data_IF_162322843068
#
_entry.id   IF_162322843068
#
_cell.length_a   1.000
_cell.length_b   1.000
_cell.length_c   1.000
_cell.angle_alpha   90.00
_cell.angle_beta   90.00
_cell.angle_gamma   90.00
#
_symmetry.space_group_name_H-M   'P 1'
#
loop_
_entity.id
_entity.type
_entity.pdbx_description
1 polymer ?
#
# COMPACT_ATOMS: atom_id res chain seq x y z
N UNK A 1 -30.14 -12.41 5.75
CA UNK A 1 -30.71 -11.02 5.84
C UNK A 1 -29.69 -9.98 6.61
N UNK A 2 -29.78 -9.13 5.96
CA UNK A 2 -29.18 -7.85 6.95
C UNK A 2 -29.85 -6.78 7.35
N UNK A 3 -29.75 -6.83 8.63
CA UNK A 3 -30.80 -5.50 9.44
C UNK A 3 -29.93 -4.48 10.03
N UNK A 4 -30.41 -3.18 10.08
CA UNK A 4 -29.38 -2.25 10.72
C UNK A 4 -30.22 -1.65 11.97
N UNK A 5 -29.75 -1.63 13.01
CA UNK A 5 -30.56 -0.92 13.74
C UNK A 5 -29.97 0.73 14.59
N UNK A 6 -30.37 1.23 14.47
CA UNK A 6 -29.40 2.77 15.19
C UNK A 6 -29.88 3.21 16.70
N UNK A 7 -29.21 3.96 17.10
CA UNK A 7 -29.74 4.74 18.76
C UNK A 7 -29.30 6.11 18.45
N UNK A 8 -29.36 6.99 20.25
CA UNK A 8 -28.52 7.73 20.51
C UNK A 8 -27.04 7.38 20.79
N UNK A 9 -26.74 5.76 21.59
CA UNK A 9 -25.86 5.23 22.24
C UNK A 9 -25.02 4.07 20.86
N UNK A 10 -25.84 3.55 20.39
CA UNK A 10 -25.01 2.84 19.19
C UNK A 10 -25.63 2.28 17.90
N UNK A 11 -24.89 2.11 17.39
CA UNK A 11 -25.61 1.06 15.37
C UNK A 11 -25.12 0.02 15.84
N UNK A 12 -26.33 -1.11 16.12
CA UNK A 12 -26.44 -2.60 15.59
C UNK A 12 -26.66 -3.34 14.03
N UNK A 13 -25.15 -3.91 13.83
CA UNK A 13 -25.59 -4.65 12.45
C UNK A 13 -26.02 -6.08 12.94
N UNK A 14 -26.98 -6.12 12.45
CA UNK A 14 -26.98 -8.04 12.41
C UNK A 14 -27.66 -8.57 10.88
N UNK A 15 -26.61 -9.98 10.98
CA UNK A 15 -26.61 -10.22 9.47
C UNK A 15 -26.83 -11.75 10.17
N UNK A 16 -28.07 -12.30 9.29
CA UNK A 16 -29.13 -13.52 9.69
C UNK A 16 -28.95 -14.16 9.04
N UNK A 17 -28.52 -15.90 9.11
CA UNK A 17 -28.44 -16.95 8.07
C UNK A 17 -29.32 -18.13 8.41
N UNK A 18 -30.16 -18.19 7.30
CA UNK A 18 -31.35 -19.47 7.74
C UNK A 18 -30.86 -21.37 7.95
N UNK A 19 -29.43 -21.11 8.52
CA UNK A 19 -28.31 -22.18 9.10
C UNK A 19 -28.81 -22.33 10.82
N UNK A 20 -28.78 -23.56 11.27
CA UNK A 20 -28.68 -23.89 12.83
C UNK A 20 -27.06 -24.20 12.58
N UNK A 21 -26.75 -23.72 13.62
CA UNK A 21 -25.28 -24.29 14.14
C UNK A 21 -25.55 -25.51 15.00
N UNK A 22 -24.70 -26.72 14.50
CA UNK A 22 -24.62 -27.97 15.27
C UNK A 22 -23.77 -27.69 16.39
N UNK A 23 -24.14 -28.40 18.07
CA UNK A 23 -23.10 -27.95 18.94
C UNK A 23 -21.65 -27.69 19.02
N UNK A 24 -21.28 -28.93 18.33
CA UNK A 24 -19.86 -29.14 17.75
C UNK A 24 -19.26 -27.59 16.81
N UNK A 25 -20.11 -27.10 16.27
CA UNK A 25 -19.78 -25.99 15.32
C UNK A 25 -19.70 -24.66 16.95
N UNK A 26 -20.82 -24.99 17.11
CA UNK A 26 -20.63 -23.61 18.69
C UNK A 26 -19.91 -24.10 19.39
N UNK A 27 -18.89 -24.49 19.71
CA UNK A 27 -18.27 -24.99 20.73
C UNK A 27 -16.70 -24.95 19.85
N UNK A 28 -16.73 -24.84 18.44
CA UNK A 28 -15.45 -24.69 17.63
C UNK A 28 -15.33 -22.83 18.09
N UNK A 29 -16.68 -22.03 17.59
CA UNK A 29 -16.97 -21.22 17.15
C UNK A 29 -16.55 -19.91 18.70
N UNK A 30 -16.95 -20.57 20.17
CA UNK A 30 -16.68 -19.90 21.47
C UNK A 30 -15.34 -20.42 21.71
N UNK A 31 -14.62 -21.47 21.53
CA UNK A 31 -13.13 -21.49 21.51
C UNK A 31 -12.56 -20.31 20.81
N UNK A 32 -12.99 -20.27 19.51
CA UNK A 32 -12.07 -19.62 18.89
C UNK A 32 -12.15 -18.14 18.94
N UNK A 33 -13.29 -17.54 19.63
CA UNK A 33 -13.58 -16.30 20.25
C UNK A 33 -13.17 -15.89 21.68
N UNK A 34 -12.72 -16.90 22.14
CA UNK A 34 -12.29 -17.15 23.55
C UNK A 34 -10.53 -16.37 23.36
N UNK A 35 -10.37 -17.42 22.42
CA UNK A 35 -8.65 -17.18 22.33
C UNK A 35 -8.36 -15.86 21.59
N UNK A 36 -9.39 -15.56 20.70
CA UNK A 36 -9.10 -14.50 19.90
C UNK A 36 -8.89 -12.92 21.07
N UNK A 37 -9.65 -13.27 22.27
CA UNK A 37 -9.83 -12.29 23.03
C UNK A 37 -8.39 -11.94 23.57
N UNK A 38 -7.87 -13.49 24.05
CA UNK A 38 -6.36 -13.70 24.59
C UNK A 38 -4.99 -13.29 23.81
N UNK A 39 -5.40 -13.16 22.65
CA UNK A 39 -4.14 -12.72 21.84
C UNK A 39 -3.69 -10.88 21.44
N UNK A 40 -2.58 -10.96 22.31
CA UNK A 40 -2.30 -9.84 21.86
C UNK A 40 -1.38 -9.77 20.27
N UNK A 41 -1.11 -10.80 20.10
CA UNK A 41 -0.03 -11.25 18.67
C UNK A 41 -0.63 -11.89 17.86
N UNK A 42 -1.11 -11.73 16.62
CA UNK A 42 -1.92 -12.60 15.60
C UNK A 42 -1.05 -13.57 15.03
N UNK A 43 0.63 -13.30 15.13
CA UNK A 43 1.50 -14.41 14.26
C UNK A 43 1.21 -15.27 15.86
N UNK A 44 1.14 -15.34 16.66
CA UNK A 44 0.72 -16.38 17.42
C UNK A 44 -0.47 -17.08 17.26
N UNK A 45 -2.00 -16.44 16.94
CA UNK A 45 -2.81 -17.09 16.36
C UNK A 45 -3.10 -17.85 15.11
N UNK A 46 -2.09 -17.47 14.18
CA UNK A 46 -1.76 -17.80 12.77
C UNK A 46 -0.78 -19.48 13.25
N UNK A 47 0.34 -19.15 13.80
CA UNK A 47 1.13 -20.35 14.19
C UNK A 47 0.45 -21.40 14.93
N UNK A 48 -0.67 -20.96 15.56
CA UNK A 48 -1.61 -22.39 15.98
C UNK A 48 -2.63 -22.78 15.43
N UNK A 49 -3.10 -21.84 14.23
CA UNK A 49 -3.86 -22.40 13.12
C UNK A 49 -3.46 -23.17 12.41
N UNK A 50 -2.51 -23.49 12.02
CA UNK A 50 -1.71 -24.14 10.75
C UNK A 50 -1.42 -25.47 10.71
N UNK A 51 -2.81 -25.97 11.42
CA UNK A 51 -2.83 -27.60 11.82
C UNK A 51 -4.05 -28.56 11.39
N UNK A 52 -5.50 -27.48 10.88
CA UNK A 52 -6.88 -28.22 11.03
C UNK A 52 -6.90 -27.69 9.16
N UNK A 53 -7.04 -28.75 8.42
CA UNK A 53 -8.37 -28.52 7.64
C UNK A 53 -9.50 -28.07 7.14
N UNK A 54 -9.83 -26.98 6.38
CA UNK A 54 -10.86 -25.71 6.02
C UNK A 54 -10.77 -24.97 6.68
N UNK A 55 -10.66 -23.27 5.68
CA UNK A 55 -10.66 -22.00 6.31
C UNK A 55 -10.81 -21.86 7.84
N UNK A 56 -9.90 -22.35 8.28
CA UNK A 56 -10.06 -22.32 9.76
C UNK A 56 -10.26 -21.17 10.85
N UNK A 57 -11.23 -20.44 10.73
CA UNK A 57 -11.60 -19.19 11.90
C UNK A 57 -10.79 -18.10 11.80
N UNK A 58 -10.14 -18.66 11.45
CA UNK A 58 -8.63 -16.92 11.14
C UNK A 58 -9.85 -16.16 10.35
N UNK A 59 -10.82 -15.76 9.40
CA UNK A 59 -11.73 -15.08 9.20
C UNK A 59 -12.53 -13.93 10.97
N UNK A 60 -12.79 -15.50 11.93
CA UNK A 60 -13.72 -15.26 12.76
C UNK A 60 -12.34 -13.98 13.75
N UNK A 61 -11.65 -14.69 14.35
CA UNK A 61 -10.09 -14.42 14.85
C UNK A 61 -10.03 -12.71 14.17
N UNK A 62 -9.68 -12.65 13.15
CA UNK A 62 -9.48 -11.33 12.36
C UNK A 62 -10.57 -10.27 12.75
N UNK A 63 -11.40 -10.49 11.74
CA UNK A 63 -12.39 -9.27 12.51
C UNK A 63 -12.52 -9.09 13.28
N UNK A 64 -12.27 -9.97 15.01
CA UNK A 64 -12.38 -9.65 16.16
C UNK A 64 -11.46 -8.87 16.86
N UNK A 65 -10.09 -9.53 15.88
CA UNK A 65 -8.79 -8.33 16.27
C UNK A 65 -9.07 -6.91 16.01
N UNK A 66 -9.05 -6.97 14.35
CA UNK A 66 -9.41 -5.59 13.77
C UNK A 66 -10.73 -4.73 14.53
N UNK A 67 -11.86 -5.10 14.87
CA UNK A 67 -12.50 -4.32 16.08
C UNK A 67 -12.42 -4.05 17.05
N UNK A 68 -11.20 -5.12 17.63
CA UNK A 68 -10.28 -4.57 19.09
C UNK A 68 -10.04 -3.80 18.77
N UNK A 69 -8.91 -3.75 17.38
CA UNK A 69 -8.50 -2.03 17.38
C UNK A 69 -8.50 -1.27 16.97
N UNK A 70 -10.26 -0.88 16.41
CA UNK A 70 -10.70 0.20 16.31
C UNK A 70 -11.40 0.57 17.52
N UNK A 71 -11.01 -0.05 19.01
CA UNK A 71 -11.40 0.18 20.03
C UNK A 71 -12.94 -0.40 21.00
N UNK A 72 -13.25 -1.43 19.78
CA UNK A 72 -14.32 -2.08 20.27
C UNK A 72 -14.25 -3.48 21.00
N UNK A 73 -15.12 -3.16 21.92
CA UNK A 73 -14.80 -4.46 23.15
C UNK A 73 -15.41 -5.65 22.24
N UNK A 74 -14.77 -6.92 22.32
CA UNK A 74 -15.23 -8.03 22.14
C UNK A 74 -16.96 -8.43 22.80
N UNK A 75 -17.23 -7.63 23.74
CA UNK A 75 -19.06 -7.67 23.80
C UNK A 75 -20.08 -7.23 22.31
N UNK A 76 -18.66 -6.29 22.01
CA UNK A 76 -19.56 -5.43 20.30
C UNK A 76 -19.52 -7.03 19.26
N UNK A 77 -19.20 -8.13 19.65
CA UNK A 77 -19.03 -9.26 18.62
C UNK A 77 -19.95 -10.31 19.29
N UNK A 78 -21.16 -11.05 18.45
CA UNK A 78 -22.14 -11.82 19.41
C UNK A 78 -22.50 -12.71 17.90
N UNK A 79 -22.37 -14.11 18.25
CA UNK A 79 -23.33 -14.96 17.29
C UNK A 79 -24.02 -15.89 17.96
N UNK A 80 -25.46 -15.55 17.94
CA UNK A 80 -26.28 -16.07 18.26
C UNK A 80 -27.06 -17.75 17.52
N UNK A 81 -27.58 -18.46 17.87
CA UNK A 81 -27.96 -19.90 16.80
C UNK A 81 -29.26 -20.06 17.73
N UNK A 82 -30.50 -19.77 17.37
CA UNK A 82 -32.09 -19.52 17.38
C UNK A 82 -32.91 -20.86 16.56
N UNK A 83 -33.32 -21.63 16.77
CA UNK A 83 -33.80 -22.58 15.94
C UNK A 83 -33.46 -22.94 14.86
N UNK A 84 -33.93 -22.63 13.66
CA UNK A 84 -33.01 -22.77 12.11
C UNK A 84 -32.09 -21.29 11.71
N UNK A 85 -31.95 -20.68 12.42
CA UNK A 85 -31.67 -19.10 12.01
C UNK A 85 -30.20 -19.24 13.01
N UNK A 86 -29.38 -18.65 12.39
CA UNK A 86 -27.93 -17.93 13.19
C UNK A 86 -27.69 -16.43 12.92
N UNK A 87 -27.49 -16.00 13.91
CA UNK A 87 -27.62 -14.43 13.69
C UNK A 87 -25.93 -13.82 14.04
N UNK A 88 -25.19 -13.29 13.08
CA UNK A 88 -24.04 -12.49 14.03
C UNK A 88 -24.73 -11.42 14.11
N UNK A 89 -24.20 -10.60 15.41
CA UNK A 89 -24.23 -9.31 15.45
C UNK A 89 -22.72 -8.49 15.81
N UNK A 90 -23.20 -7.61 15.69
CA UNK A 90 -21.66 -6.14 15.43
C UNK A 90 -22.53 -4.48 15.90
N UNK A 91 -21.92 -4.44 17.13
CA UNK A 91 -22.64 -3.30 18.46
C UNK A 91 -21.65 -2.96 18.29
N UNK A 92 -21.60 -1.35 17.36
CA UNK A 92 -20.78 -0.29 17.45
C UNK A 92 -21.36 1.06 18.50
N UNK A 93 -20.93 1.24 19.34
CA UNK A 93 -21.15 2.32 20.15
C UNK A 93 -20.95 3.61 19.42
N UNK A 94 -21.44 4.58 19.58
CA UNK A 94 -21.45 6.04 18.91
C UNK A 94 -20.23 6.83 19.48
N UNK A 95 -20.41 6.32 20.98
CA UNK A 95 -19.17 7.32 21.60
C UNK A 95 -18.18 6.31 22.17
N UNK A 96 -17.04 6.00 21.13
CA UNK A 96 -15.97 5.26 20.98
C UNK A 96 -14.99 5.86 22.04
N UNK A 97 -14.98 5.75 23.49
CA UNK A 97 -13.97 5.98 24.04
C UNK A 97 -12.53 5.43 23.51
N UNK A 98 -11.60 6.14 23.01
CA UNK A 98 -10.22 6.05 22.39
C UNK A 98 -8.82 5.64 23.70
N UNK A 99 -9.98 4.97 24.49
CA UNK A 99 -9.12 4.94 25.50
C UNK A 99 -8.67 3.40 25.80
N UNK A 100 -8.55 2.51 25.22
CA UNK A 100 -8.21 1.19 25.35
C UNK A 100 -7.80 0.43 23.59
N UNK A 101 -6.33 0.11 23.55
CA UNK A 101 -5.67 -0.83 23.06
C UNK A 101 -5.56 0.42 21.39
N UNK A 102 -4.42 1.08 21.62
CA UNK A 102 -3.28 0.99 20.34
C UNK A 102 -2.54 0.02 21.09
N UNK A 103 -1.93 -0.98 20.12
CA UNK A 103 -1.38 -2.02 20.11
C UNK A 103 0.44 -1.41 20.67
N UNK A 104 1.04 -1.77 21.76
CA UNK A 104 1.84 -0.79 21.68
C UNK A 104 2.82 -0.98 20.42
N UNK A 105 2.56 -2.08 19.59
CA UNK A 105 3.11 -2.03 18.53
C UNK A 105 2.99 -0.91 17.76
N UNK A 106 2.17 -0.56 17.36
CA UNK A 106 1.64 0.48 16.32
C UNK A 106 1.85 1.95 17.29
N UNK A 107 2.29 1.80 18.33
CA UNK A 107 2.66 3.03 19.14
C UNK A 107 4.08 3.02 18.50
N UNK A 108 4.75 2.38 19.12
CA UNK A 108 6.34 1.93 18.34
C UNK A 108 6.56 2.28 17.01
N UNK A 109 5.71 1.84 16.01
CA UNK A 109 5.48 1.91 14.46
C UNK A 109 5.30 3.74 14.15
N UNK A 110 4.39 4.54 15.15
CA UNK A 110 4.02 5.64 15.02
C UNK A 110 5.14 6.66 15.44
N UNK A 111 6.17 6.30 16.15
CA UNK A 111 7.21 7.12 17.18
C UNK A 111 8.48 6.60 16.05
N UNK A 112 8.12 5.87 15.60
CA UNK A 112 9.56 5.52 14.25
C UNK A 112 9.41 6.25 12.91
N UNK A 113 7.95 6.15 12.76
CA UNK A 113 7.60 7.33 12.05
C UNK A 113 7.73 9.13 12.41
N UNK A 114 7.42 8.93 13.59
CA UNK A 114 8.11 10.29 14.03
C UNK A 114 9.49 10.64 14.19
N UNK A 115 10.22 9.63 14.56
CA UNK A 115 11.43 9.81 14.31
C UNK A 115 12.54 9.84 13.42
N UNK A 116 11.37 9.65 11.85
CA UNK A 116 12.07 9.76 10.58
C UNK A 116 12.66 11.53 10.38
N UNK A 117 14.00 11.42 9.50
CA UNK A 117 14.43 12.50 9.13
C UNK A 117 13.34 13.95 9.07
N UNK A 118 13.56 14.99 8.72
CA UNK A 118 12.78 15.66 8.41
C UNK A 118 13.07 15.58 6.71
N UNK A 119 12.10 16.06 5.82
CA UNK A 119 12.72 15.98 4.09
C UNK A 119 13.90 16.94 3.62
N UNK A 120 15.06 16.45 3.34
CA UNK A 120 16.17 17.22 2.66
C UNK A 120 15.74 18.67 2.68
N UNK A 121 16.19 19.40 2.97
CA UNK A 121 16.03 20.45 3.38
C UNK A 121 16.25 21.54 1.77
N UNK A 122 17.33 21.07 0.99
CA UNK A 122 17.88 21.29 -0.08
C UNK A 122 16.89 20.77 -1.28
N UNK A 123 16.05 19.52 -1.45
CA UNK A 123 15.66 18.93 -2.17
C UNK A 123 13.82 20.40 -2.18
N UNK A 124 13.62 20.49 -0.88
CA UNK A 124 12.21 21.06 -0.41
C UNK A 124 12.60 22.33 -1.10
N UNK A 125 13.77 23.02 -0.95
CA UNK A 125 13.89 24.41 -1.47
C UNK A 125 14.17 24.53 -2.96
N UNK A 126 14.78 23.68 -3.69
CA UNK A 126 14.74 23.13 -4.93
C UNK A 126 12.84 22.99 -5.41
N UNK A 127 12.34 22.02 -4.85
CA UNK A 127 11.08 22.27 -4.71
C UNK A 127 9.79 23.25 -4.70
N UNK A 128 10.45 24.04 -3.84
CA UNK A 128 9.43 25.48 -4.07
C UNK A 128 10.15 26.31 -4.83
N UNK A 129 11.56 26.21 -5.72
CA UNK A 129 11.79 26.76 -6.86
C UNK A 129 11.09 26.66 -7.38
N UNK A 130 10.98 25.26 -8.50
CA UNK A 130 10.66 24.80 -9.48
C UNK A 130 8.81 25.11 -9.46
N UNK A 131 8.25 25.39 -8.32
CA UNK A 131 6.60 25.43 -8.55
C UNK A 131 6.10 27.24 -8.97
N UNK A 132 7.60 27.65 -9.00
CA UNK A 132 6.94 29.18 -9.41
C UNK A 132 6.98 29.59 -10.95
N UNK A 133 6.39 30.30 -11.18
CA UNK A 133 5.80 30.53 -12.74
C UNK A 133 7.43 31.15 -13.36
N UNK A 134 7.54 31.64 -12.64
CA UNK A 134 9.36 32.14 -13.58
C UNK A 134 10.55 31.50 -12.98
N UNK A 135 10.75 29.82 -12.95
CA UNK A 135 11.74 29.52 -12.57
C UNK A 135 12.51 29.55 -13.36
N UNK A 136 13.68 29.77 -12.85
CA UNK A 136 15.19 29.54 -13.86
C UNK A 136 15.63 28.08 -13.43
N UNK A 137 16.18 27.11 -14.80
CA UNK A 137 16.91 26.24 -14.65
C UNK A 137 18.12 26.69 -14.14
N UNK A 138 18.69 27.71 -14.31
CA UNK A 138 20.17 28.12 -14.09
C UNK A 138 20.10 28.32 -12.75
N UNK A 139 19.47 29.08 -11.78
CA UNK A 139 19.59 29.24 -10.45
C UNK A 139 18.93 27.91 -10.20
N UNK A 140 18.17 26.60 -10.80
CA UNK A 140 17.97 25.34 -9.39
C UNK A 140 19.16 24.93 -9.77
N UNK A 141 20.21 24.55 -11.09
CA UNK A 141 20.97 24.05 -11.31
C UNK A 141 21.91 24.91 -10.49
N UNK A 142 22.24 25.36 -10.03
CA UNK A 142 23.24 25.97 -8.78
C UNK A 142 22.95 25.80 -7.68
N UNK A 143 21.32 25.74 -7.44
CA UNK A 143 21.67 24.57 -6.43
C UNK A 143 21.76 23.52 -5.81
N UNK A 144 21.31 22.75 -6.83
CA UNK A 144 21.96 21.21 -7.11
C UNK A 144 23.39 21.03 -7.63
N UNK A 145 23.94 22.27 -7.69
CA UNK A 145 25.59 21.89 -7.78
C UNK A 145 26.57 21.48 -6.38
N UNK A 146 25.63 22.23 -5.48
CA UNK A 146 26.25 22.04 -4.03
C UNK A 146 26.39 20.55 -3.44
N UNK A 147 25.14 20.09 -3.70
CA UNK A 147 24.99 18.45 -3.44
C UNK A 147 25.29 17.22 -4.53
N UNK A 148 26.66 17.06 -4.34
CA UNK A 148 27.13 16.35 -5.14
C UNK A 148 26.83 14.77 -5.51
N UNK A 149 26.26 14.39 -4.84
CA UNK A 149 25.11 12.94 -5.01
C UNK A 149 23.83 12.98 -5.98
N UNK A 150 22.95 14.44 -5.59
CA UNK A 150 22.11 14.45 -6.23
C UNK A 150 22.71 14.95 -7.55
N UNK A 151 23.40 15.80 -7.83
CA UNK A 151 23.99 16.27 -8.76
C UNK A 151 24.72 15.08 -9.89
N UNK A 152 25.42 14.42 -9.24
CA UNK A 152 25.65 12.88 -9.82
C UNK A 152 24.07 11.96 -10.32
N UNK A 153 23.23 11.86 -9.41
CA UNK A 153 22.41 11.16 -9.71
C UNK A 153 21.19 11.63 -10.83
N UNK A 154 21.33 13.02 -10.84
CA UNK A 154 20.59 14.09 -12.42
C UNK A 154 21.56 13.82 -13.44
N UNK A 155 22.68 13.84 -13.23
CA UNK A 155 23.13 13.92 -14.86
C UNK A 155 23.31 12.14 -15.18
N UNK A 156 23.92 11.01 -14.16
CA UNK A 156 23.41 10.08 -14.33
C UNK A 156 21.66 9.43 -15.28
N UNK A 157 21.01 9.96 -14.56
CA UNK A 157 19.78 9.80 -15.05
C UNK A 157 19.38 10.57 -16.62
N UNK A 158 20.45 11.56 -16.87
CA UNK A 158 20.06 12.31 -18.26
C UNK A 158 20.59 11.30 -19.42
N UNK A 159 21.71 10.92 -18.67
CA UNK A 159 22.18 9.84 -19.46
C UNK A 159 22.08 8.77 -20.11
N UNK A 160 20.50 8.34 -19.04
CA UNK A 160 20.45 6.69 -19.39
C UNK A 160 19.62 6.36 -20.80
N UNK A 161 18.98 5.68 -21.01
CA UNK A 161 18.64 4.85 -22.07
C UNK A 161 17.39 5.79 -22.82
N UNK A 162 16.49 5.82 -21.37
CA UNK A 162 15.50 7.03 -21.67
C UNK A 162 15.72 8.11 -22.09
N UNK A 163 16.69 8.76 -22.00
CA UNK A 163 17.05 10.23 -22.42
C UNK A 163 18.41 10.71 -23.48
N UNK A 164 18.73 9.32 -24.06
CA UNK A 164 20.22 9.29 -24.49
C UNK A 164 19.97 9.81 -25.85
N UNK A 165 20.16 10.62 -26.25
CA UNK A 165 20.92 11.56 -27.68
C UNK A 165 22.20 11.26 -28.38
N UNK A 166 22.41 11.27 -29.23
CA UNK A 166 24.11 11.07 -29.83
C UNK A 166 25.04 11.59 -28.91
N UNK A 167 25.00 12.50 -28.13
CA UNK A 167 25.81 13.43 -27.39
C UNK A 167 25.76 13.00 -25.84
N UNK A 168 26.89 12.57 -25.18
CA UNK A 168 26.70 12.42 -24.05
C UNK A 168 26.49 14.07 -22.92
N UNK A 169 26.23 13.90 -21.90
CA UNK A 169 25.63 15.17 -21.13
C UNK A 169 26.60 15.32 -19.92
N UNK A 170 27.42 16.85 -20.28
CA UNK A 170 28.20 16.70 -18.90
C UNK A 170 27.77 18.11 -18.29
N UNK A 171 26.59 18.65 -18.39
CA UNK A 171 26.58 20.11 -17.54
C UNK A 171 24.77 19.63 -16.63
N UNK A 172 24.58 20.27 -15.60
CA UNK A 172 23.75 19.66 -14.99
C UNK A 172 22.48 20.92 -15.40
N UNK A 173 22.87 21.81 -16.21
CA UNK A 173 22.00 22.84 -16.62
C UNK A 173 21.57 22.01 -17.86
N UNK A 174 22.26 21.15 -18.83
CA UNK A 174 21.32 20.33 -19.86
C UNK A 174 20.87 19.50 -19.78
N UNK A 175 21.24 18.60 -18.47
CA UNK A 175 20.65 17.72 -17.84
C UNK A 175 19.27 18.19 -17.60
N UNK A 176 18.75 19.58 -16.43
CA UNK A 176 17.76 19.72 -16.28
C UNK A 176 16.88 20.04 -17.20
N UNK A 177 17.60 20.93 -18.56
CA UNK A 177 17.11 20.91 -19.68
C UNK A 177 16.18 19.64 -20.43
N UNK A 178 16.76 18.90 -20.58
CA UNK A 178 16.80 17.42 -21.13
C UNK A 178 15.47 16.86 -20.28
N UNK A 179 15.45 16.60 -19.01
CA UNK A 179 14.83 15.91 -18.38
C UNK A 179 13.23 16.93 -18.38
N UNK A 180 13.62 18.24 -18.00
CA UNK A 180 12.20 19.14 -18.02
C UNK A 180 11.86 19.09 -16.36
N UNK A 181 12.07 20.60 -15.62
CA UNK A 181 11.56 20.64 -14.64
C UNK A 181 10.25 19.83 -13.86
N UNK A 182 9.16 19.77 -14.60
CA UNK A 182 8.08 18.90 -13.88
C UNK A 182 8.58 17.41 -13.50
N UNK A 183 9.03 16.81 -14.53
CA UNK A 183 10.21 15.72 -14.52
C UNK A 183 11.65 15.45 -13.32
N UNK A 184 11.78 16.44 -13.10
CA UNK A 184 12.65 16.74 -12.06
C UNK A 184 12.25 16.88 -10.94
N UNK A 185 11.10 17.67 -10.83
CA UNK A 185 10.22 17.71 -9.43
C UNK A 185 9.77 16.27 -8.99
N UNK A 186 9.38 15.38 -9.63
CA UNK A 186 9.09 13.82 -9.70
C UNK A 186 10.24 13.23 -9.29
N UNK A 187 11.54 13.15 -10.05
CA UNK A 187 12.55 12.85 -9.47
C UNK A 187 13.37 12.75 -8.36
N UNK A 188 12.65 14.08 -7.77
CA UNK A 188 13.57 14.76 -6.74
C UNK A 188 12.80 13.96 -5.27
N UNK A 189 11.34 14.00 -5.29
CA UNK A 189 10.95 13.04 -4.27
C UNK A 189 11.51 11.82 -3.96
N UNK A 190 11.51 11.08 -5.21
CA UNK A 190 12.69 9.34 -5.00
C UNK A 190 13.24 9.79 -4.25
N UNK A 191 14.44 10.59 -4.70
CA UNK A 191 16.09 10.62 -4.44
C UNK A 191 16.00 11.10 -2.95
N UNK A 192 14.67 12.01 -2.84
CA UNK A 192 15.10 12.77 -1.27
C UNK A 192 14.36 11.37 -0.27
N UNK A 193 13.30 10.55 -0.80
CA UNK A 193 13.07 9.20 0.12
C UNK A 193 14.15 8.68 0.22
N UNK A 194 14.79 7.94 -0.95
CA UNK A 194 16.00 7.42 -1.26
C UNK A 194 17.33 7.76 -0.39
N UNK A 195 17.74 9.24 0.24
CA UNK A 195 18.30 9.41 1.09
C UNK A 195 18.34 9.29 2.31
N UNK A 196 17.04 9.24 2.82
CA UNK A 196 16.19 8.78 4.41
C UNK A 196 16.57 7.37 4.48
N UNK A 197 16.15 6.39 3.18
CA UNK A 197 15.97 5.18 3.86
C UNK A 197 16.61 4.48 3.30
N UNK A 198 17.65 4.35 2.18
CA UNK A 198 18.63 3.46 2.23
C UNK A 198 19.20 3.53 2.94
N UNK A 199 20.24 2.30 3.22
CA UNK A 199 21.10 2.10 4.25
C UNK A 199 20.06 1.78 5.78
N UNK A 200 19.13 2.51 5.89
CA UNK A 200 18.45 2.93 7.41
C UNK A 200 17.57 1.62 7.49
N UNK A 201 17.05 1.27 6.29
CA UNK A 201 15.97 0.45 6.45
C UNK A 201 16.92 -0.90 5.76
N UNK A 202 17.11 -2.34 6.41
CA UNK A 202 16.97 -3.47 5.62
C UNK A 202 16.62 -3.99 4.61
N UNK A 203 15.00 -3.77 4.16
CA UNK A 203 14.15 -4.12 3.73
C UNK A 203 14.00 -3.21 2.15
N UNK A 204 14.71 -2.13 1.83
CA UNK A 204 14.50 -0.87 1.42
C UNK A 204 15.08 -1.36 0.47
N UNK A 205 15.85 -2.45 0.16
CA UNK A 205 16.52 -2.73 -1.96
C UNK A 205 15.74 -3.44 -2.43
N UNK A 206 14.56 -4.55 -1.63
CA UNK A 206 13.73 -5.47 -2.35
C UNK A 206 12.48 -4.38 -2.87
N UNK A 207 12.08 -3.96 -1.85
CA UNK A 207 11.19 -3.09 -1.92
C UNK A 207 11.32 -2.05 -2.60
N UNK A 208 12.25 -1.19 -3.18
CA UNK A 208 12.85 -0.48 -4.32
C UNK A 208 12.68 -1.09 -5.00
N UNK A 209 13.22 -2.44 -5.42
CA UNK A 209 13.27 -2.72 -7.01
C UNK A 209 11.93 -3.09 -6.76
N UNK A 210 10.78 -3.36 -6.28
CA UNK A 210 9.29 -4.02 -6.17
C UNK A 210 9.07 -3.04 -6.99
N UNK A 211 8.87 -1.91 -6.44
CA UNK A 211 8.22 -0.96 -6.80
C UNK A 211 8.38 0.14 -7.94
N UNK A 212 10.12 0.01 -8.08
CA UNK A 212 10.15 0.03 -9.51
C UNK A 212 10.46 -0.50 -10.40
N UNK A 213 9.57 -2.24 -10.36
CA UNK A 213 9.06 -2.62 -11.30
C UNK A 213 7.51 -2.20 -11.57
N UNK A 214 7.00 -1.70 -10.31
CA UNK A 214 5.41 -1.39 -10.49
C UNK A 214 5.63 0.10 -11.11
N UNK A 215 6.40 0.96 -10.83
CA UNK A 215 6.80 1.77 -11.80
C UNK A 215 6.80 1.77 -13.49
N UNK A 216 7.85 0.54 -13.62
CA UNK A 216 7.61 0.43 -15.34
C UNK A 216 6.52 0.07 -15.59
N UNK A 217 5.54 -1.07 -14.62
CA UNK A 217 4.33 -1.24 -15.62
C UNK A 217 3.49 -0.41 -15.73
N UNK A 218 3.39 0.72 -14.50
CA UNK A 218 2.64 1.49 -14.71
C UNK A 218 2.40 2.31 -15.57
N UNK A 219 3.44 2.55 -16.46
CA UNK A 219 4.03 3.42 -17.53
C UNK A 219 3.50 3.04 -18.71
N UNK A 220 3.88 1.53 -18.49
CA UNK A 220 3.23 0.66 -19.68
C UNK A 220 1.39 1.00 -19.76
N UNK A 221 0.92 0.60 -18.83
CA UNK A 221 -0.66 0.75 -18.47
C UNK A 221 -1.11 2.19 -19.36
N UNK A 222 -0.63 3.23 -18.76
CA UNK A 222 -0.63 4.55 -19.10
C UNK A 222 -0.46 4.64 -20.14
N UNK A 223 0.54 4.44 -21.05
CA UNK A 223 0.61 4.37 -22.87
C UNK A 223 -0.38 3.49 -23.42
N UNK A 224 -0.94 2.68 -22.72
CA UNK A 224 -1.85 1.52 -23.24
C UNK A 224 -3.60 2.43 -22.64
N UNK A 225 -3.76 3.15 -22.03
CA UNK A 225 -4.81 4.13 -21.98
C UNK A 225 -4.48 5.56 -22.20
N UNK A 226 -3.55 5.95 -22.94
CA UNK A 226 -3.33 7.07 -23.61
C UNK A 226 -3.50 8.42 -22.41
N UNK A 227 -2.90 8.02 -21.34
CA UNK A 227 -2.44 9.20 -20.32
C UNK A 227 -1.81 10.27 -20.82
N UNK A 228 -1.93 11.66 -20.12
CA UNK A 228 -1.25 12.93 -20.67
C UNK A 228 0.14 12.61 -20.35
N UNK A 229 1.55 12.65 -20.95
CA UNK A 229 2.89 12.83 -20.53
C UNK A 229 2.82 12.85 -19.08
N UNK A 230 2.54 14.32 -18.67
CA UNK A 230 2.24 15.08 -17.29
C UNK A 230 1.87 13.80 -16.10
N UNK A 231 0.30 13.66 -16.63
CA UNK A 231 0.06 12.58 -15.88
C UNK A 231 0.85 11.08 -15.21
N UNK A 232 1.59 10.61 -16.37
CA UNK A 232 2.70 9.66 -16.50
C UNK A 232 3.79 9.66 -15.62
N UNK A 233 4.16 11.10 -15.79
CA UNK A 233 5.79 11.39 -15.26
C UNK A 233 4.84 11.27 -13.56
N UNK A 234 4.02 12.11 -13.42
CA UNK A 234 3.47 11.95 -11.89
C UNK A 234 2.94 10.30 -11.49
N UNK A 235 2.22 9.50 -12.01
CA UNK A 235 2.32 8.12 -11.99
C UNK A 235 3.11 7.29 -11.70
N UNK A 236 4.09 7.43 -12.23
CA UNK A 236 5.85 6.49 -11.90
C UNK A 236 6.06 7.18 -10.58
N UNK A 237 6.38 8.41 -10.45
CA UNK A 237 6.82 8.37 -8.96
C UNK A 237 5.86 8.08 -8.07
N UNK A 238 4.99 8.09 -8.47
CA UNK A 238 3.70 7.44 -7.46
C UNK A 238 4.16 6.13 -7.39
N UNK A 239 3.41 5.22 -8.04
CA UNK A 239 4.41 4.43 -8.12
C UNK A 239 5.52 3.85 -7.30
N UNK A 240 6.78 4.40 -7.82
CA UNK A 240 7.78 3.63 -6.99
C UNK A 240 7.84 4.39 -5.56
N UNK A 241 6.70 5.36 -5.12
CA UNK A 241 6.64 5.65 -4.04
C UNK A 241 5.20 5.20 -3.35
N UNK A 242 4.37 4.50 -3.47
CA UNK A 242 3.54 3.82 -3.20
C UNK A 242 3.87 2.79 -1.88
N UNK A 243 5.15 1.83 -1.56
CA UNK A 243 4.77 0.76 -0.81
C UNK A 243 6.28 1.00 0.19
N UNK A 244 6.36 3.00 0.17
CA UNK A 244 7.43 3.31 1.09
C UNK A 244 7.24 2.98 2.98
N UNK A 245 5.81 2.53 3.54
CA UNK A 245 5.40 2.04 4.36
C UNK A 245 5.87 0.58 4.63
N UNK A 246 5.80 -0.14 3.53
CA UNK A 246 6.07 -1.68 3.31
C UNK A 246 7.65 -2.05 4.32
N UNK A 247 8.35 -0.55 3.68
CA UNK A 247 9.78 -0.71 4.16
C UNK A 247 9.99 -0.50 5.48
N UNK A 248 8.89 0.48 6.13
CA UNK A 248 8.91 0.61 7.65
C UNK A 248 8.30 -0.77 8.24
N UNK A 249 7.69 -1.41 7.67
CA UNK A 249 7.15 -2.63 8.71
C UNK A 249 7.94 -3.76 8.44
N UNK A 250 8.25 -4.18 7.71
CA UNK A 250 9.23 -4.97 7.26
C UNK A 250 10.44 -4.80 8.32
N UNK A 251 11.00 -3.60 8.23
CA UNK A 251 12.24 -3.38 9.03
C UNK A 251 11.50 -3.30 10.59
N UNK A 252 10.57 -3.14 10.65
CA UNK A 252 10.24 -2.96 12.30
C UNK A 252 9.62 -4.47 13.13
N UNK A 253 9.12 -4.93 12.08
CA UNK A 253 7.91 -6.31 12.01
C UNK A 253 8.50 -7.06 11.22
N UNK A 254 9.29 -7.52 11.33
CA UNK A 254 10.29 -8.11 10.45
C UNK A 254 9.34 -9.82 10.19
N UNK A 255 9.23 -10.34 11.08
CA UNK A 255 8.54 -11.69 12.00
C UNK A 255 7.14 -11.51 11.16
N UNK A 256 6.46 -10.63 11.65
CA UNK A 256 5.16 -10.37 11.67
C UNK A 256 4.71 -10.56 10.13
N UNK A 257 5.67 -9.31 9.04
CA UNK A 257 5.25 -9.09 8.33
C UNK A 257 5.92 -10.12 7.00
N UNK A 258 6.70 -11.19 7.12
CA UNK A 258 6.89 -12.25 6.51
C UNK A 258 6.08 -13.37 6.97
N UNK A 259 5.35 -14.01 7.88
CA UNK A 259 3.91 -14.33 8.17
C UNK A 259 3.01 -14.35 7.83
N UNK A 260 2.53 -12.68 7.50
CA UNK A 260 1.45 -12.17 6.83
C UNK A 260 1.94 -12.50 5.09
N UNK A 261 2.93 -12.20 4.92
CA UNK A 261 2.86 -12.87 3.41
C UNK A 261 2.94 -14.21 3.26
N UNK A 262 3.36 -14.99 3.84
CA UNK A 262 3.75 -16.72 3.56
C UNK A 262 1.97 -17.25 4.12
N UNK A 263 1.33 -16.63 4.46
CA UNK A 263 -0.71 -16.82 5.15
C UNK A 263 -1.41 -15.86 4.07
N UNK A 264 -1.03 -14.86 3.52
CA UNK A 264 -1.66 -14.03 2.35
C UNK A 264 -1.24 -15.23 1.06
N UNK A 265 -0.44 -15.45 0.81
CA UNK A 265 -0.01 -16.80 -0.72
C UNK A 265 -1.27 -17.38 -0.51
N UNK A 266 -0.98 -18.07 0.61
CA UNK A 266 -1.48 -19.75 0.76
C UNK A 266 -2.84 -20.33 0.79
N UNK A 267 -3.56 -18.90 1.78
CA UNK A 267 -4.85 -19.59 2.24
C UNK A 267 -6.47 -19.30 1.57
N UNK A 268 -6.00 -18.17 0.81
CA UNK A 268 -6.84 -17.15 0.16
C UNK A 268 -8.22 -16.26 1.12
N UNK A 269 -7.60 -16.15 2.16
CA UNK A 269 -8.39 -16.13 3.35
C UNK A 269 -8.95 -14.64 3.69
N UNK A 270 -7.93 -13.73 3.68
CA UNK A 270 -7.73 -12.33 3.63
C UNK A 270 -6.61 -11.36 2.80
N UNK A 271 -6.86 -10.26 2.35
CA UNK A 271 -6.03 -9.90 1.56
C UNK A 271 -4.69 -9.21 3.03
N UNK A 272 -3.19 -9.02 2.39
CA UNK A 272 -1.93 -9.20 3.50
C UNK A 272 -2.58 -7.48 4.08
N UNK A 273 -2.85 -6.65 3.68
CA UNK A 273 -3.50 -5.51 4.44
C UNK A 273 -4.25 -5.80 5.61
N UNK A 274 -5.67 -6.51 5.38
CA UNK A 274 -6.50 -7.03 6.57
C UNK A 274 -5.73 -7.54 7.99
N UNK A 275 -4.53 -8.75 7.20
CA UNK A 275 -3.85 -9.15 8.30
C UNK A 275 -2.78 -7.99 8.89
N UNK A 276 -2.11 -7.43 8.39
CA UNK A 276 -1.51 -5.84 8.69
C UNK A 276 -2.39 -5.26 9.71
N UNK A 277 -3.40 -4.88 9.58
CA UNK A 277 -4.35 -4.13 10.58
C UNK A 277 -4.92 -5.17 11.75
N UNK A 278 -4.89 -6.31 11.53
CA UNK A 278 -5.35 -7.08 12.26
C UNK A 278 -4.15 -7.07 13.21
N UNK A 279 -2.70 -7.40 13.21
CA UNK A 279 -1.76 -8.21 13.55
C UNK A 279 -0.72 -6.72 14.11
N UNK A 280 -1.34 -5.54 13.69
CA UNK A 280 0.15 -3.95 14.02
C UNK A 280 -1.19 -3.24 14.20
N UNK A 281 -2.32 -3.06 14.21
CA UNK A 281 -3.32 -1.52 14.56
C UNK A 281 -3.03 -0.72 13.60
N UNK A 282 -1.90 -1.05 12.00
CA UNK A 282 -1.97 -0.22 11.58
C UNK A 282 -1.01 -1.03 9.90
N UNK A 283 -1.79 -0.44 8.83
CA UNK A 283 -1.60 -1.11 7.32
C UNK A 283 0.00 -0.05 6.66
N UNK A 284 0.62 -0.99 6.10
CA UNK A 284 2.08 -0.33 5.14
C UNK A 284 1.21 0.44 4.44
N UNK A 285 0.03 1.04 4.43
CA UNK A 285 -0.51 2.18 3.46
C UNK A 285 -0.91 2.98 3.95
N UNK A 286 -1.03 3.08 4.90
CA UNK A 286 -1.52 3.72 6.17
C UNK A 286 -0.24 4.66 6.80
N UNK A 287 0.86 3.91 7.23
CA UNK A 287 2.24 3.89 7.32
C UNK A 287 3.25 5.10 5.94
N UNK A 288 2.81 4.42 4.88
CA UNK A 288 3.36 5.33 3.64
C UNK A 288 2.67 6.76 3.62
N UNK A 289 1.52 7.16 3.68
CA UNK A 289 0.53 8.05 3.74
C UNK A 289 1.22 9.11 5.08
N UNK A 290 1.29 8.49 6.16
CA UNK A 290 1.83 9.37 7.28
C UNK A 290 3.15 9.97 6.69
N UNK A 291 3.80 9.25 6.28
CA UNK A 291 5.34 9.37 5.95
C UNK A 291 5.28 10.78 4.96
N UNK A 292 4.75 10.44 3.56
CA UNK A 292 4.25 11.44 2.89
C UNK A 292 3.12 12.71 3.57
N UNK A 293 2.44 12.48 4.33
CA UNK A 293 2.30 13.75 4.92
C UNK A 293 2.95 14.56 6.14
N UNK A 294 4.36 13.90 6.65
CA UNK A 294 4.89 14.27 7.51
C UNK A 294 6.28 15.06 6.73
N UNK A 295 6.54 14.42 5.35
CA UNK A 295 7.44 15.03 4.69
C UNK A 295 6.69 16.42 3.83
N UNK A 296 5.12 16.76 3.65
CA UNK A 296 4.65 17.15 3.10
C UNK A 296 4.49 17.33 1.57
N UNK A 297 4.41 15.85 0.95
CA UNK A 297 4.55 15.26 -0.37
C UNK A 297 2.39 16.25 -0.67
N UNK A 298 3.11 16.30 -1.95
CA UNK A 298 1.37 16.53 -2.80
C UNK A 298 0.49 15.40 -2.71
N UNK A 299 -0.62 15.66 -2.19
CA UNK A 299 -1.98 14.77 -1.92
C UNK A 299 -2.07 13.69 -2.73
N UNK A 300 -1.48 13.77 -3.96
CA UNK A 300 -1.15 12.40 -4.93
C UNK A 300 -0.26 11.34 -4.45
N UNK A 301 0.49 11.50 -3.78
CA UNK A 301 1.58 10.58 -3.31
C UNK A 301 1.14 9.90 -2.01
N UNK A 302 0.55 10.77 -1.12
CA UNK A 302 -0.15 10.30 0.10
C UNK A 302 -1.22 9.76 0.08
N UNK A 303 -2.39 9.61 -0.83
CA UNK A 303 -3.28 8.98 -1.68
C UNK A 303 -2.78 7.87 -2.71
N UNK A 304 -2.03 7.84 -3.58
CA UNK A 304 -1.31 6.68 -3.81
C UNK A 304 -1.25 5.68 -2.90
N UNK A 305 -0.45 5.74 -1.99
CA UNK A 305 0.30 5.15 -0.77
C UNK A 305 -0.87 4.55 0.04
N UNK A 306 -2.02 5.24 0.25
CA UNK A 306 -3.07 4.97 1.35
C UNK A 306 -4.17 3.96 0.64
N UNK A 307 -4.72 4.38 -0.79
CA UNK A 307 -5.14 3.44 -1.72
C UNK A 307 -4.79 2.50 -2.41
N UNK A 308 -3.52 2.46 -2.60
CA UNK A 308 -3.56 1.62 -3.84
C UNK A 308 -3.73 -0.24 -3.39
N UNK A 309 -4.11 -0.29 -2.30
CA UNK A 309 -4.91 -1.48 -2.28
C UNK A 309 -6.68 -1.49 -1.47
N UNK A 310 -7.17 -0.54 -2.00
CA UNK A 310 -8.96 -0.28 -1.85
C UNK A 310 -8.53 1.05 -3.05
N UNK A 311 -8.54 0.83 -4.11
CA UNK A 311 -8.38 1.43 -5.18
C UNK A 311 -10.09 2.04 -5.36
N UNK A 312 -11.60 1.20 -4.92
CA UNK A 312 -12.29 1.38 -5.83
C UNK A 312 -13.24 2.19 -4.61
N UNK A 313 -12.17 2.69 -3.46
CA UNK A 313 -12.87 3.85 -2.60
C UNK A 313 -12.24 5.27 -3.07
N UNK A 314 -11.25 5.33 -3.79
CA UNK A 314 -10.97 6.43 -4.19
C UNK A 314 -11.60 7.84 -4.71
N UNK A 315 -11.45 8.92 -4.50
CA UNK A 315 -12.05 10.23 -5.07
C UNK A 315 -11.27 9.81 -6.81
N UNK A 316 -12.34 10.42 -7.35
CA UNK A 316 -12.39 10.72 -8.80
C UNK A 316 -11.18 10.95 -9.46
N UNK A 317 -10.76 12.45 -9.14
CA UNK A 317 -9.40 13.53 -9.40
C UNK A 317 -7.89 12.01 -9.40
N UNK A 318 -7.98 10.99 -8.27
CA UNK A 318 -7.09 10.27 -8.26
C UNK A 318 -7.28 8.96 -8.85
N UNK A 319 -8.63 8.42 -9.49
CA UNK A 319 -8.27 7.21 -10.42
C UNK A 319 -7.05 6.96 -11.26
N UNK A 320 -6.79 8.21 -12.38
CA UNK A 320 -6.10 7.96 -12.97
C UNK A 320 -4.61 7.28 -12.65
N UNK A 321 -4.37 7.70 -11.36
CA UNK A 321 -3.26 7.04 -10.69
C UNK A 321 -2.70 5.64 -9.88
N UNK A 322 -4.22 6.03 -8.95
CA UNK A 322 -4.07 4.75 -8.15
C UNK A 322 -4.67 3.24 -8.93
N UNK A 323 -5.73 3.65 -10.39
CA UNK A 323 -6.23 2.34 -11.09
C UNK A 323 -4.67 1.31 -11.95
N UNK A 324 -4.05 2.24 -12.08
CA UNK A 324 -2.31 2.14 -12.99
C UNK A 324 -1.66 1.14 -11.77
N UNK A 325 -1.63 2.09 -10.44
CA UNK A 325 -0.74 1.22 -9.22
C UNK A 325 -1.00 0.01 -8.96
N UNK A 326 -2.85 0.10 -8.27
CA UNK A 326 -2.92 -1.36 -8.15
C UNK A 326 -3.05 -2.36 -9.24
N UNK A 327 -3.35 -2.08 -10.53
CA UNK A 327 -3.43 -3.18 -11.30
C UNK A 327 -1.19 -3.67 -11.41
N UNK A 328 -0.43 -2.80 -11.62
CA UNK A 328 0.78 -3.07 -11.60
C UNK A 328 1.33 -3.90 -10.51
N UNK A 329 0.69 -3.94 -9.29
CA UNK A 329 0.65 -4.51 -8.15
C UNK A 329 0.67 -5.76 -8.42
N UNK A 330 -1.17 -5.92 -8.80
CA UNK A 330 -1.73 -7.40 -8.64
C UNK A 330 -0.90 -7.76 -10.24
N UNK A 331 -0.31 -7.12 -11.07
CA UNK A 331 0.73 -8.35 -12.48
C UNK A 331 1.41 -8.73 -11.46
N UNK A 332 2.50 -7.91 -10.43
CA UNK A 332 3.49 -8.40 -9.83
C UNK A 332 3.13 -9.64 -9.09
N UNK A 333 2.40 -9.56 -8.19
CA UNK A 333 1.66 -10.62 -7.20
C UNK A 333 1.24 -11.97 -7.83
N UNK A 334 0.86 -11.84 -9.39
CA UNK A 334 0.49 -12.58 -10.24
C UNK A 334 1.64 -13.57 -10.64
N UNK A 335 2.60 -12.42 -11.19
CA UNK A 335 4.18 -13.17 -11.76
C UNK A 335 4.31 -14.02 -10.71
N UNK A 336 4.19 -13.53 -9.14
CA UNK A 336 5.35 -14.51 -7.94
C UNK A 336 4.21 -15.26 -7.41
N UNK A 337 3.02 -15.59 -8.43
CA UNK A 337 2.01 -16.40 -8.08
C UNK A 337 1.48 -16.47 -6.12
N UNK A 338 1.52 -14.78 -5.89
CA UNK A 338 0.84 -14.76 -4.68
C UNK A 338 -0.77 -14.17 -5.09
N UNK A 339 -0.74 -14.08 -5.81
CA UNK A 339 -2.37 -13.65 -6.48
C UNK A 339 -3.02 -13.77 -7.89
N UNK A 340 -4.24 -14.14 -7.56
CA UNK A 340 -5.18 -14.61 -9.45
C UNK A 340 -5.88 -13.60 -10.06
N UNK A 341 -5.69 -13.39 -11.10
CA UNK A 341 -6.46 -12.47 -12.28
C UNK A 341 -8.18 -12.27 -11.80
N UNK A 342 -8.75 -13.12 -11.05
CA UNK A 342 -10.15 -13.57 -11.10
C UNK A 342 -10.00 -12.43 -9.39
N UNK A 343 -9.12 -11.66 -8.56
CA UNK A 343 -9.53 -11.13 -7.97
C UNK A 343 -9.18 -9.57 -8.01
N UNK A 344 -9.05 -9.48 -9.26
CA UNK A 344 -8.69 -7.49 -9.89
C UNK A 344 -10.02 -7.76 -10.16
N UNK A 345 -10.17 -6.29 -9.53
CA UNK A 345 -11.71 -5.59 -9.78
C UNK A 345 -12.00 -5.45 -11.49
N UNK A 346 -13.53 -5.78 -11.91
CA UNK A 346 -13.80 -5.31 -13.40
C UNK A 346 -13.62 -4.01 -14.10
N UNK A 347 -14.23 -3.13 -12.76
CA UNK A 347 -13.93 -1.90 -13.12
C UNK A 347 -13.27 -1.35 -13.46
N UNK A 348 -11.24 -1.85 -12.32
CA UNK A 348 -9.94 -1.68 -12.72
C UNK A 348 -9.97 -2.34 -13.91
N UNK A 349 -10.01 -3.27 -14.14
CA UNK A 349 -9.46 -3.79 -15.93
C UNK A 349 -10.50 -3.22 -17.02
N UNK A 350 -11.76 -2.60 -17.25
CA UNK A 350 -12.16 -1.59 -17.48
C UNK A 350 -11.50 -0.50 -18.23
N UNK A 351 -11.34 0.31 -16.89
CA UNK A 351 -10.57 1.24 -16.68
C UNK A 351 -8.98 1.48 -17.51
N UNK A 352 -8.52 0.27 -17.27
CA UNK A 352 -7.27 -0.22 -17.71
C UNK A 352 -7.52 -0.69 -19.56
N UNK A 353 -8.71 -0.64 -20.07
CA UNK A 353 -8.99 -1.19 -21.07
C UNK A 353 -8.74 -2.50 -21.47
N UNK A 354 -8.46 -3.77 -20.50
CA UNK A 354 -8.55 -5.00 -20.86
C UNK A 354 -10.14 -5.41 -20.67
N UNK A 355 -10.33 -6.06 -22.11
CA UNK A 355 -11.92 -6.29 -22.51
C UNK A 355 -11.89 -8.08 -22.19
N UNK A 356 -10.21 -8.84 -21.93
CA UNK A 356 -10.63 -10.26 -22.05
C UNK A 356 -9.83 -10.89 -21.07
N UNK A 357 -9.22 -11.57 -20.10
CA UNK A 357 -8.16 -12.31 -19.75
C UNK A 357 -6.92 -12.80 -20.31
N UNK A 358 -7.26 -12.71 -21.55
CA UNK A 358 -6.00 -13.33 -22.36
C UNK A 358 -5.55 -12.06 -23.00
N UNK A 359 -5.78 -10.98 -23.05
CA UNK A 359 -4.87 -9.60 -23.41
C UNK A 359 -4.17 -9.33 -21.81
N UNK A 360 -5.00 -9.19 -20.79
CA UNK A 360 -4.44 -9.24 -19.67
C UNK A 360 -3.09 -9.68 -19.52
N UNK A 361 -3.51 -11.57 -19.68
CA UNK A 361 -1.70 -11.91 -19.50
C UNK A 361 -0.94 -11.46 -20.51
N UNK A 362 -0.97 -11.62 -21.97
CA UNK A 362 -0.29 -11.28 -22.68
C UNK A 362 0.66 -10.17 -22.38
N UNK A 363 -0.03 -9.31 -22.31
CA UNK A 363 0.34 -7.82 -21.76
C UNK A 363 1.31 -8.19 -19.91
N UNK A 364 0.74 -8.62 -19.41
CA UNK A 364 1.89 -9.10 -18.50
C UNK A 364 2.98 -9.82 -18.38
N UNK A 365 3.08 -10.68 -19.34
CA UNK A 365 4.36 -11.27 -19.85
C UNK A 365 5.19 -10.74 -20.00
N UNK A 366 5.03 -10.05 -21.42
CA UNK A 366 5.56 -8.95 -22.49
C UNK A 366 5.83 -7.80 -21.39
N UNK A 367 5.63 -7.60 -20.51
CA UNK A 367 5.44 -6.24 -19.51
C UNK A 367 6.99 -6.86 -18.69
N UNK A 368 6.97 -8.48 -17.93
CA UNK A 368 7.69 -8.92 -17.18
C UNK A 368 8.92 -9.10 -18.02
N UNK A 369 8.80 -9.40 -19.51
CA UNK A 369 9.92 -9.82 -20.35
C UNK A 369 10.76 -8.63 -20.46
N UNK A 370 9.98 -7.53 -20.67
CA UNK A 370 10.69 -5.94 -21.12
C UNK A 370 11.25 -5.37 -19.66
N UNK A 371 11.10 -5.73 -18.57
CA UNK A 371 11.44 -5.37 -17.42
C UNK A 371 12.74 -5.98 -17.69
N UNK A 372 12.61 -7.32 -17.34
CA UNK A 372 14.01 -8.08 -17.10
C UNK A 372 15.24 -7.98 -18.09
N UNK A 373 14.68 -7.64 -19.49
CA UNK A 373 15.48 -6.84 -20.13
C UNK A 373 16.52 -5.41 -20.17
N UNK A 374 16.00 -4.82 -19.38
CA UNK A 374 16.66 -3.70 -18.87
C UNK A 374 17.49 -3.59 -17.43
N UNK A 375 16.96 -4.71 -17.18
CA UNK A 375 18.12 -5.34 -15.28
C UNK A 375 19.30 -5.87 -15.75
N UNK A 376 19.68 -6.80 -17.41
CA UNK A 376 20.67 -7.26 -17.40
C UNK A 376 21.11 -6.26 -18.89
#
# INVERSE_FOLDING_TARGET
>A
MVSFIYNKDMIRIRVMNNVKLSPTEVERINQRIEKARLYNDLAEAFLEAGDETEGAGLGLVMSLMMLKNDGLSASSYKIESQGNNTSVIIDIPLNISKENLQLQKTQDILKNIDGLPTFPKSIQDIQTMISKPNSSINQIAEVIKKDVALSANILKLANSAAFIRANKVESLDRAIQLIGLKELSQLLYSLGTKQILEGKFPAFLSIWEKSNQCAFYCKLIASRINLPKDTISNLVSAALLHDIGEIILLSLEEKTMNNIGKISASKEIASAVSMEEAALGITHTKVGSLIAEKWNFPDLYSKSMEFHHRPLIVEEEFISYIYPIYLADMMIKINNEEAKFSEIPEKILQFCKFEHSGEFHSFRTKALESFLARVE
#
